data_IF_716857008737
#
_entry.id   IF_716857008737
#
_cell.length_a   1.000
_cell.length_b   1.000
_cell.length_c   1.000
_cell.angle_alpha   90.00
_cell.angle_beta   90.00
_cell.angle_gamma   90.00
#
_symmetry.space_group_name_H-M   'P 1'
#
loop_
_entity.id
_entity.type
_entity.pdbx_description
1 polymer ?
#
# COMPACT_ATOMS: atom_id res chain seq x y z
N UNK A 1 -22.43 0.04 -8.04
CA UNK A 1 -21.94 -0.84 -7.40
C UNK A 1 -20.43 -0.91 -7.25
N UNK A 2 -20.02 -0.52 -6.48
CA UNK A 2 -18.82 -0.50 -5.93
C UNK A 2 -18.06 -2.05 -5.90
N UNK A 3 -17.41 -2.19 -6.34
CA UNK A 3 -17.07 -3.68 -6.44
C UNK A 3 -16.08 -3.61 -5.40
N UNK A 4 -15.91 -5.01 -4.66
CA UNK A 4 -15.12 -5.77 -3.95
C UNK A 4 -13.67 -5.44 -4.39
N UNK A 5 -12.81 -5.06 -3.36
CA UNK A 5 -11.45 -5.39 -3.95
C UNK A 5 -11.03 -6.63 -4.25
N UNK A 6 -10.17 -7.21 -5.32
CA UNK A 6 -9.92 -8.51 -5.68
C UNK A 6 -8.45 -8.36 -5.61
N UNK A 7 -7.95 -9.50 -4.49
CA UNK A 7 -6.64 -9.67 -4.13
C UNK A 7 -5.60 -10.30 -5.48
N UNK A 8 -6.33 -11.03 -6.37
CA UNK A 8 -5.53 -11.80 -7.67
C UNK A 8 -5.67 -11.06 -8.64
N UNK A 9 -6.79 -9.53 -8.69
CA UNK A 9 -6.28 -8.66 -9.67
C UNK A 9 -5.48 -7.70 -9.21
N UNK A 10 -5.26 -7.19 -7.64
CA UNK A 10 -4.34 -6.19 -7.09
C UNK A 10 -3.14 -6.92 -7.34
N UNK A 11 -2.59 -8.25 -6.96
CA UNK A 11 -1.63 -8.95 -7.40
C UNK A 11 -1.07 -8.59 -8.62
N UNK A 12 -2.25 -9.01 -9.62
CA UNK A 12 -1.95 -9.29 -11.40
C UNK A 12 -1.36 -7.55 -11.30
N UNK A 13 -1.52 -6.51 -11.26
CA UNK A 13 -1.54 -5.56 -11.66
C UNK A 13 -0.22 -5.20 -11.37
N UNK A 14 -0.16 -5.24 -10.16
CA UNK A 14 0.81 -4.84 -9.59
C UNK A 14 2.14 -5.73 -10.02
N UNK A 15 2.08 -6.58 -10.52
CA UNK A 15 2.79 -7.97 -11.35
C UNK A 15 3.22 -6.89 -12.95
N UNK A 16 2.43 -6.31 -13.16
CA UNK A 16 2.29 -6.00 -14.62
C UNK A 16 2.76 -5.01 -14.67
N UNK A 17 2.86 -3.88 -13.39
CA UNK A 17 3.50 -2.63 -13.51
C UNK A 17 4.97 -3.24 -13.17
N UNK A 18 5.73 -4.06 -12.64
CA UNK A 18 6.84 -4.81 -12.43
C UNK A 18 7.05 -4.99 -13.60
N UNK A 19 6.66 -5.93 -14.29
CA UNK A 19 7.14 -5.93 -15.33
C UNK A 19 7.11 -5.20 -16.76
N UNK A 20 6.26 -3.94 -16.76
CA UNK A 20 6.44 -3.22 -17.91
C UNK A 20 7.53 -2.02 -17.26
N UNK A 21 8.40 -2.38 -15.90
CA UNK A 21 9.44 -1.18 -15.79
C UNK A 21 8.81 0.37 -14.78
N UNK A 22 7.73 -0.18 -14.74
CA UNK A 22 7.11 1.04 -13.67
C UNK A 22 8.06 0.91 -12.18
N UNK A 23 8.28 2.43 -12.02
CA UNK A 23 9.21 2.78 -10.84
C UNK A 23 8.58 2.17 -9.97
N UNK A 24 6.86 2.68 -9.25
CA UNK A 24 6.60 2.31 -8.33
C UNK A 24 4.84 2.11 -8.24
N UNK A 25 4.08 1.67 -7.47
CA UNK A 25 2.76 1.27 -7.62
C UNK A 25 2.47 2.25 -5.84
N UNK A 26 1.36 3.18 -5.73
CA UNK A 26 1.04 3.92 -4.93
C UNK A 26 -0.30 3.70 -4.78
N UNK A 27 -0.66 3.69 -3.46
CA UNK A 27 -2.27 3.41 -2.77
C UNK A 27 -2.52 5.04 -1.74
N UNK A 28 -3.58 4.70 -2.22
CA UNK A 28 -4.33 6.20 -1.32
C UNK A 28 -4.57 5.50 0.01
N UNK A 29 -4.95 6.43 1.33
CA UNK A 29 -5.37 6.28 2.26
C UNK A 29 -6.55 7.46 2.84
N UNK A 30 -8.10 6.48 2.76
CA UNK A 30 -9.85 7.20 3.31
C UNK A 30 -9.41 6.31 4.39
N UNK A 31 -9.51 7.01 5.54
CA UNK A 31 -9.93 6.46 6.92
C UNK A 31 -11.66 6.28 7.07
N UNK A 32 -12.43 7.10 6.37
CA UNK A 32 -13.95 6.78 6.02
C UNK A 32 -14.04 6.78 4.70
N UNK A 33 -14.50 6.01 4.11
CA UNK A 33 -15.30 5.96 3.14
C UNK A 33 -16.76 5.25 3.20
N UNK A 34 -17.78 5.92 2.53
CA UNK A 34 -18.94 5.77 2.44
C UNK A 34 -19.72 4.92 1.39
N UNK A 35 -18.94 5.03 -0.16
CA UNK A 35 -19.29 4.64 -1.05
C UNK A 35 -18.66 3.43 -1.55
N UNK A 36 -17.47 3.59 -1.10
CA UNK A 36 -16.45 2.22 -1.82
C UNK A 36 -15.56 1.91 -0.83
N UNK A 37 -15.25 0.73 -0.55
CA UNK A 37 -14.08 -0.17 0.08
C UNK A 37 -13.04 0.68 -0.08
N UNK A 38 -11.95 1.24 0.70
CA UNK A 38 -10.64 1.10 0.57
C UNK A 38 -10.01 0.64 2.01
N UNK A 39 -8.85 -0.11 1.15
CA UNK A 39 -8.03 -1.53 1.89
C UNK A 39 -7.62 -0.25 2.93
N UNK A 40 -6.85 -0.49 4.13
CA UNK A 40 -6.07 -0.04 4.75
C UNK A 40 -4.58 -0.45 4.05
N UNK A 41 -3.72 0.85 3.77
CA UNK A 41 -2.76 1.14 2.64
C UNK A 41 -1.44 0.44 3.13
N UNK A 42 -1.23 -0.06 4.37
CA UNK A 42 0.19 -0.20 4.97
C UNK A 42 0.30 -1.74 4.25
N UNK A 43 -1.26 -2.00 4.76
CA UNK A 43 -1.52 -3.78 4.54
C UNK A 43 -1.52 -3.67 3.00
N UNK A 44 -2.35 -3.39 2.59
CA UNK A 44 -2.14 -3.84 1.00
C UNK A 44 -1.26 -3.70 0.51
N UNK A 45 0.15 -2.67 0.59
CA UNK A 45 1.08 -2.58 0.24
C UNK A 45 2.05 -3.60 0.63
N UNK A 46 1.68 -4.37 1.85
CA UNK A 46 2.71 -5.81 2.70
C UNK A 46 2.04 -6.78 1.71
N UNK A 47 0.78 -6.79 1.10
CA UNK A 47 0.61 -8.02 0.18
C UNK A 47 1.12 -7.96 -0.83
N UNK A 48 0.60 -6.58 -1.71
CA UNK A 48 1.46 -6.46 -2.67
C UNK A 48 2.99 -6.86 -2.74
N UNK A 49 3.49 -6.30 -1.41
CA UNK A 49 5.23 -6.80 -1.49
C UNK A 49 5.35 -8.21 -1.60
N UNK A 50 4.44 -8.78 -1.05
CA UNK A 50 4.83 -10.06 -1.06
C UNK A 50 4.41 -10.73 -2.53
N UNK A 51 3.74 -10.19 -3.52
CA UNK A 51 3.69 -10.54 -4.70
C UNK A 51 4.80 -10.06 -5.85
N UNK A 52 5.56 -8.97 -5.29
CA UNK A 52 6.27 -8.50 -6.35
C UNK A 52 7.49 -8.07 -5.68
N UNK A 53 8.71 -8.20 -6.62
CA UNK A 53 10.13 -8.26 -6.33
C UNK A 53 10.75 -6.95 -6.10
N UNK A 54 10.44 -6.37 -7.48
CA UNK A 54 11.17 -4.96 -7.51
C UNK A 54 10.71 -3.54 -7.52
N UNK A 55 9.27 -3.59 -7.78
CA UNK A 55 8.67 -2.49 -7.86
C UNK A 55 8.38 -1.84 -6.56
N UNK A 56 8.95 -0.93 -6.33
CA UNK A 56 8.31 0.62 -5.53
C UNK A 56 6.84 0.76 -4.78
N UNK A 57 6.99 0.87 -3.19
CA UNK A 57 5.64 0.67 -2.86
C UNK A 57 5.57 1.80 -1.73
N UNK A 58 4.12 2.41 -2.49
CA UNK A 58 4.00 3.80 -1.88
C UNK A 58 2.74 4.56 -1.10
N UNK A 59 2.56 5.02 -0.47
CA UNK A 59 1.75 5.63 -0.09
C UNK A 59 0.92 7.09 -0.74
N UNK A 60 -0.23 7.62 -0.97
CA UNK A 60 -0.72 9.04 -1.23
C UNK A 60 -1.61 9.38 -0.83
N UNK A 61 -2.20 9.98 -0.24
CA UNK A 61 -1.19 10.03 1.04
C UNK A 61 -1.71 9.32 2.31
N UNK A 62 -0.23 9.02 3.40
CA UNK A 62 -0.70 7.93 4.94
C UNK A 62 -1.79 9.58 5.56
N UNK A 63 -2.57 9.43 5.99
CA UNK A 63 -3.39 10.30 6.85
C UNK A 63 -2.94 10.11 8.47
N UNK A 64 -1.60 10.24 8.50
CA UNK A 64 -1.04 9.84 10.12
C UNK A 64 -1.80 9.92 11.34
N UNK A 65 -2.72 11.15 11.74
CA UNK A 65 -3.47 11.75 12.75
C UNK A 65 -4.04 10.85 13.78
N UNK A 66 -4.90 10.01 12.36
CA UNK A 66 -5.73 9.03 12.32
C UNK A 66 -4.90 7.37 12.88
N UNK A 67 -3.66 7.43 13.20
CA UNK A 67 -3.01 5.98 13.48
C UNK A 67 -2.49 6.45 15.05
N UNK A 68 -2.43 4.82 15.44
CA UNK A 68 -1.19 5.14 16.93
C UNK A 68 -0.24 5.21 16.35
N UNK A 69 0.90 6.22 17.08
CA UNK A 69 1.68 6.65 16.57
C UNK A 69 2.91 4.92 16.27
N UNK A 70 3.01 4.36 17.16
CA UNK A 70 3.94 3.48 17.68
C UNK A 70 3.35 2.18 17.06
N UNK A 71 2.03 2.01 16.46
CA UNK A 71 1.56 0.94 15.75
C UNK A 71 2.02 1.54 14.54
N UNK A 72 1.92 2.57 13.85
CA UNK A 72 2.16 2.96 12.79
C UNK A 72 3.81 2.52 12.55
N UNK A 73 4.70 3.40 13.41
CA UNK A 73 6.25 3.01 12.98
C UNK A 73 6.70 1.67 13.00
N UNK A 74 6.22 0.93 13.68
CA UNK A 74 5.93 -0.61 13.67
C UNK A 74 5.73 -1.39 12.45
N UNK A 75 4.61 -1.07 11.72
CA UNK A 75 3.93 -1.46 10.59
C UNK A 75 4.49 -1.03 9.36
N UNK A 76 5.17 0.37 9.41
CA UNK A 76 6.13 1.11 8.35
C UNK A 76 7.23 0.31 8.13
N UNK A 77 8.17 -0.08 9.47
CA UNK A 77 9.60 -0.48 9.38
C UNK A 77 9.28 -2.08 9.00
N UNK A 78 7.93 -2.99 9.31
CA UNK A 78 7.87 -3.58 8.93
C UNK A 78 8.16 -4.50 7.65
N UNK A 79 7.05 -3.15 6.98
CA UNK A 79 6.82 -3.06 5.08
C UNK A 79 8.01 -2.86 4.89
N UNK A 80 8.93 -2.12 5.33
CA UNK A 80 10.29 -1.72 4.68
C UNK A 80 11.29 -2.56 5.18
N UNK A 81 11.12 -3.63 5.77
CA UNK A 81 11.87 -4.85 5.78
C UNK A 81 11.70 -6.14 5.00
N UNK A 82 10.36 -6.06 4.95
CA UNK A 82 9.66 -6.96 4.13
C UNK A 82 9.50 -6.71 2.46
N UNK A 83 9.51 -5.48 2.29
CA UNK A 83 9.83 -5.10 1.16
C UNK A 83 11.10 -5.54 0.65
N UNK A 84 12.21 -5.38 1.35
CA UNK A 84 13.73 -5.32 1.41
C UNK A 84 13.64 -3.96 0.44
N UNK A 85 13.38 -3.09 1.98
CA UNK A 85 13.92 -1.31 1.37
C UNK A 85 12.77 -0.60 0.51
N UNK A 86 11.90 -1.28 -0.41
CA UNK A 86 11.07 -0.66 -1.49
C UNK A 86 9.80 0.31 -1.00
N UNK A 87 9.67 0.76 0.34
CA UNK A 87 8.80 1.18 0.46
C UNK A 87 9.07 2.87 0.97
N UNK A 88 7.90 4.00 0.37
CA UNK A 88 8.29 5.17 0.69
C UNK A 88 6.72 5.68 1.17
N UNK A 89 6.43 6.05 2.40
CA UNK A 89 5.55 6.34 2.80
C UNK A 89 5.47 8.05 3.01
N UNK A 90 4.45 8.34 2.01
CA UNK A 90 4.34 10.33 2.06
C UNK A 90 2.30 10.27 3.08
N UNK A 91 3.10 10.90 3.99
CA UNK A 91 2.15 11.40 4.91
C UNK A 91 1.90 12.32 4.98
N UNK A 92 0.51 12.79 6.19
CA UNK A 92 0.15 14.21 5.73
C UNK A 92 -0.55 14.11 7.65
N UNK A 93 -0.35 15.58 7.84
CA UNK A 93 -1.05 15.77 9.11
C UNK A 93 -2.44 16.42 9.28
#
# INVERSE_FOLDING_TARGET
MGSNPDPQRLASVAQEAERLDFDSVWVPDHVLRVFAPILDPLTTLSFVAGATQSVGLGTNVLIAPYRHALILANGAASLDVLSGGRSVLCAAS
#
